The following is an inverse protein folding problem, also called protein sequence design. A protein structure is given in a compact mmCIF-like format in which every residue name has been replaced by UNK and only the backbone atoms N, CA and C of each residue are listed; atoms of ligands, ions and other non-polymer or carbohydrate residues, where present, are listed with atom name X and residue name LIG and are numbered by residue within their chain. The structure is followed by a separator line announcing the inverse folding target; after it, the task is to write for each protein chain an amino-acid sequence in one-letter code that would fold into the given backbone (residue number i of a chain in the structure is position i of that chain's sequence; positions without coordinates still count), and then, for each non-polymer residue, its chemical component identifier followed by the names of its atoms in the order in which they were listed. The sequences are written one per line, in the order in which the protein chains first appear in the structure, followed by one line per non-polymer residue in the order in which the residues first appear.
data_IF_863197336450
#
_entry.id   IF_863197336450
#
_cell.length_a   1.000
_cell.length_b   1.000
_cell.length_c   1.000
_cell.angle_alpha   90.00
_cell.angle_beta   90.00
_cell.angle_gamma   90.00
#
_symmetry.space_group_name_H-M   'P 1'
#
loop_
_entity.id
_entity.type
_entity.pdbx_description
1 polymer ?
#
# COMPACT_ATOMS: atom_id res chain seq x y z
N UNK A 1 25.40 -64.54 -5.11
CA UNK A 1 24.39 -63.44 -4.17
C UNK A 1 25.04 -62.55 -3.23
N UNK A 2 24.56 -61.07 -3.83
CA UNK A 2 25.42 -60.49 -3.35
C UNK A 2 23.91 -59.28 -2.39
N UNK A 3 23.81 -59.49 -1.75
CA UNK A 3 22.70 -58.33 -0.77
C UNK A 3 23.58 -56.52 -0.65
N UNK A 4 22.48 -56.80 -1.44
CA UNK A 4 22.53 -54.78 -0.87
C UNK A 4 21.39 -54.62 -0.79
N UNK A 5 21.51 -54.20 0.71
CA UNK A 5 20.31 -53.30 1.47
C UNK A 5 20.14 -51.41 0.83
N UNK A 6 19.09 -51.45 -0.05
CA UNK A 6 18.66 -50.08 0.24
C UNK A 6 17.02 -49.50 0.18
N UNK A 7 17.14 -49.21 1.04
CA UNK A 7 15.39 -48.22 1.83
C UNK A 7 14.94 -47.83 0.31
N UNK A 8 13.81 -48.47 -0.03
CA UNK A 8 13.18 -47.75 -0.66
C UNK A 8 11.85 -47.28 -0.02
N UNK A 9 11.75 -45.56 0.14
CA UNK A 9 10.83 -45.14 1.03
C UNK A 9 9.32 -45.44 -0.38
N UNK A 10 8.40 -45.95 -0.12
CA UNK A 10 6.65 -45.58 -0.21
C UNK A 10 6.79 -45.63 -1.57
N UNK A 11 6.20 -46.31 -2.49
CA UNK A 11 5.71 -46.41 -4.10
C UNK A 11 4.12 -46.19 -3.45
N UNK A 12 4.01 -45.19 -3.58
CA UNK A 12 2.65 -44.66 -3.64
C UNK A 12 1.80 -46.29 -4.89
N UNK A 13 0.97 -46.95 -4.40
CA UNK A 13 -0.07 -48.17 -4.94
C UNK A 13 -1.31 -47.08 -5.35
N UNK A 14 -1.42 -47.05 -7.07
CA UNK A 14 -2.86 -46.82 -7.47
C UNK A 14 -3.68 -48.25 -7.48
N UNK A 15 -4.47 -47.55 -7.01
CA UNK A 15 -5.50 -48.30 -6.20
C UNK A 15 -6.28 -49.08 -7.22
N UNK A 16 -6.74 -50.33 -6.26
CA UNK A 16 -7.59 -51.59 -6.70
C UNK A 16 -7.81 -52.24 -5.55
N UNK A 17 -9.22 -51.67 -5.75
CA UNK A 17 -10.51 -52.33 -4.32
C UNK A 17 -10.34 -53.90 -4.49
N UNK A 18 -9.49 -54.15 -3.23
CA UNK A 18 -9.08 -56.18 -2.63
C UNK A 18 -8.29 -56.03 -1.96
N UNK A 19 -9.37 -56.67 -0.63
CA UNK A 19 -9.11 -57.16 0.53
C UNK A 19 -8.65 -56.90 1.97
N UNK A 20 -9.67 -56.77 2.65
CA UNK A 20 -9.54 -56.19 4.36
C UNK A 20 -8.08 -57.44 5.10
N UNK A 21 -7.72 -58.08 4.46
CA UNK A 21 -6.40 -58.43 4.83
C UNK A 21 -5.33 -57.25 4.54
N UNK A 22 -5.09 -56.52 4.07
CA UNK A 22 -4.17 -55.53 4.03
C UNK A 22 -4.02 -54.66 4.87
N UNK A 23 -5.01 -54.81 5.82
CA UNK A 23 -4.87 -52.89 6.56
C UNK A 23 -3.87 -53.61 7.79
N UNK A 24 -4.11 -55.01 7.75
CA UNK A 24 -3.27 -55.49 9.13
C UNK A 24 -1.86 -55.67 8.75
N UNK A 25 -1.64 -56.17 7.74
CA UNK A 25 -0.18 -56.13 7.35
C UNK A 25 0.31 -54.56 6.98
N UNK A 26 -0.22 -53.18 6.73
CA UNK A 26 -0.20 -51.95 6.96
C UNK A 26 0.38 -51.11 7.95
N UNK A 27 -0.21 -52.10 9.20
CA UNK A 27 0.77 -51.57 10.20
C UNK A 27 1.62 -52.23 10.78
N UNK A 28 2.36 -53.21 10.61
CA UNK A 28 3.72 -53.92 10.55
C UNK A 28 4.38 -53.86 10.12
N UNK A 29 3.97 -52.86 8.04
CA UNK A 29 5.08 -52.38 7.37
C UNK A 29 5.37 -50.97 7.82
N UNK A 30 4.88 -49.72 8.53
CA UNK A 30 5.29 -49.10 9.32
C UNK A 30 6.77 -49.40 10.11
N UNK A 31 6.89 -50.39 10.69
CA UNK A 31 8.68 -50.68 11.57
C UNK A 31 9.18 -51.72 10.30
N UNK A 32 8.84 -52.34 9.56
CA UNK A 32 9.82 -53.81 8.67
C UNK A 32 9.44 -52.99 7.34
N UNK A 33 11.03 -52.32 6.54
CA UNK A 33 11.13 -51.82 5.63
C UNK A 33 11.12 -53.16 4.48
N UNK A 34 9.73 -52.75 3.78
CA UNK A 34 9.16 -53.71 2.94
C UNK A 34 10.15 -53.97 1.91
N UNK A 35 11.05 -54.79 1.44
CA UNK A 35 12.35 -54.76 0.92
C UNK A 35 11.83 -55.55 -0.49
N UNK A 36 11.04 -55.10 -1.97
CA UNK A 36 11.16 -55.95 -2.69
C UNK A 36 12.54 -56.83 -3.76
N UNK A 37 12.69 -58.02 -3.54
CA UNK A 37 13.66 -58.71 -4.20
C UNK A 37 13.65 -58.28 -5.87
N UNK A 38 14.63 -57.73 -6.63
CA UNK A 38 14.30 -56.67 -8.07
C UNK A 38 15.33 -58.09 -8.58
N UNK A 39 15.52 -58.09 -9.93
CA UNK A 39 16.66 -58.76 -10.51
C UNK A 39 17.21 -57.23 -11.32
N UNK A 40 18.37 -57.09 -11.69
CA UNK A 40 19.12 -56.20 -11.60
C UNK A 40 18.65 -55.36 -13.39
N UNK A 41 18.33 -56.11 -14.39
CA UNK A 41 17.25 -55.31 -15.28
C UNK A 41 16.52 -54.78 -14.72
N UNK A 42 15.24 -55.01 -14.32
CA UNK A 42 13.95 -54.46 -13.22
C UNK A 42 14.20 -53.41 -12.42
N UNK A 43 15.89 -53.49 -11.58
CA UNK A 43 15.46 -52.49 -11.02
C UNK A 43 16.42 -51.40 -11.83
N UNK A 44 16.90 -51.39 -12.77
CA UNK A 44 17.33 -50.26 -13.44
C UNK A 44 16.21 -49.29 -14.51
N UNK A 45 15.21 -50.00 -14.54
CA UNK A 45 14.09 -49.80 -15.22
C UNK A 45 13.44 -48.78 -14.03
N UNK A 46 13.14 -49.61 -12.93
CA UNK A 46 12.38 -48.83 -11.34
C UNK A 46 13.06 -47.31 -11.58
N UNK A 47 14.09 -47.66 -11.15
CA UNK A 47 14.80 -46.86 -10.87
C UNK A 47 15.14 -45.70 -12.12
N UNK A 48 14.55 -45.64 -13.34
CA UNK A 48 14.64 -44.99 -14.60
C UNK A 48 13.05 -44.30 -14.55
N UNK A 49 12.44 -44.91 -14.33
CA UNK A 49 10.55 -44.74 -13.79
C UNK A 49 10.57 -43.90 -12.83
N UNK A 50 11.48 -43.78 -11.33
CA UNK A 50 11.65 -43.09 -10.30
C UNK A 50 12.15 -42.12 -10.50
N UNK A 51 12.95 -41.78 -11.20
CA UNK A 51 13.55 -40.98 -11.70
C UNK A 51 12.80 -39.97 -12.23
N UNK A 52 12.15 -40.23 -13.53
CA UNK A 52 11.18 -39.68 -14.26
C UNK A 52 10.21 -39.13 -13.73
N UNK A 53 9.00 -39.86 -13.30
CA UNK A 53 8.44 -39.48 -11.94
C UNK A 53 9.03 -38.30 -11.21
N UNK A 54 10.06 -38.47 -10.40
CA UNK A 54 10.69 -37.33 -9.56
C UNK A 54 11.10 -36.21 -10.42
N UNK A 55 11.24 -36.22 -12.02
CA UNK A 55 11.93 -35.00 -12.66
C UNK A 55 11.23 -34.20 -13.24
N UNK A 56 9.53 -35.03 -13.14
CA UNK A 56 8.19 -34.34 -13.42
C UNK A 56 7.66 -33.60 -11.96
N UNK A 57 8.01 -34.07 -11.23
CA UNK A 57 6.95 -33.83 -9.89
C UNK A 57 7.62 -32.95 -8.78
N UNK A 58 8.73 -33.36 -8.97
CA UNK A 58 10.08 -32.05 -7.85
C UNK A 58 10.02 -30.76 -8.68
N UNK A 59 9.85 -30.00 -7.83
CA UNK A 59 10.39 -27.84 -8.10
C UNK A 59 11.70 -28.20 -7.95
N UNK A 60 12.75 -27.74 -8.82
CA UNK A 60 13.99 -27.54 -8.83
C UNK A 60 14.50 -26.39 -8.28
N UNK A 61 15.38 -26.62 -6.98
CA UNK A 61 15.51 -25.42 -6.12
C UNK A 61 15.28 -24.02 -6.35
N UNK A 62 16.35 -24.20 -7.81
CA UNK A 62 16.00 -22.71 -8.84
C UNK A 62 14.66 -22.25 -8.78
N UNK A 63 14.30 -23.03 -9.13
CA UNK A 63 12.38 -22.41 -9.67
C UNK A 63 11.51 -22.04 -7.90
N UNK A 64 11.92 -22.38 -6.79
CA UNK A 64 11.74 -22.05 -5.28
C UNK A 64 12.42 -20.50 -5.06
N UNK A 65 13.73 -20.44 -5.25
CA UNK A 65 14.32 -19.23 -4.72
C UNK A 65 14.07 -18.03 -5.81
N UNK A 66 13.64 -18.56 -7.23
CA UNK A 66 13.00 -17.19 -8.34
C UNK A 66 12.09 -16.70 -8.38
N UNK A 67 11.22 -17.88 -7.52
CA UNK A 67 9.93 -17.40 -7.23
C UNK A 67 9.99 -16.53 -6.48
N UNK A 68 10.48 -16.85 -5.56
CA UNK A 68 11.06 -15.80 -4.16
C UNK A 68 11.28 -14.32 -4.36
N UNK A 69 12.57 -14.52 -5.58
CA UNK A 69 13.49 -13.39 -5.96
C UNK A 69 12.44 -12.59 -6.72
N UNK A 70 11.28 -12.92 -7.27
CA UNK A 70 10.11 -11.98 -7.89
C UNK A 70 9.11 -11.91 -7.28
N UNK A 71 8.78 -12.26 -6.03
CA UNK A 71 8.53 -12.06 -5.09
C UNK A 71 8.50 -10.14 -4.57
N UNK A 72 9.88 -10.45 -4.08
CA UNK A 72 10.98 -9.15 -3.75
C UNK A 72 10.74 -8.26 -4.91
N UNK A 73 10.80 -8.38 -5.85
CA UNK A 73 10.61 -7.61 -6.98
C UNK A 73 9.36 -6.95 -7.28
N UNK A 74 8.39 -7.76 -7.43
CA UNK A 74 6.85 -7.17 -7.22
C UNK A 74 6.74 -6.58 -6.13
N UNK A 75 7.09 -6.83 -4.81
CA UNK A 75 6.73 -5.87 -3.91
C UNK A 75 7.61 -4.23 -3.93
N UNK A 76 8.76 -4.44 -4.39
CA UNK A 76 9.38 -3.01 -4.56
C UNK A 76 9.11 -2.57 -6.02
N UNK A 77 8.29 -2.98 -7.18
CA UNK A 77 7.51 -2.18 -7.96
C UNK A 77 6.44 -1.42 -7.75
N UNK A 78 6.09 -1.92 -6.26
CA UNK A 78 4.92 -1.51 -5.75
C UNK A 78 5.24 -0.16 -4.77
N UNK A 79 6.22 -0.49 -4.18
CA UNK A 79 6.24 0.35 -3.21
C UNK A 79 7.25 1.68 -3.33
N UNK A 80 8.11 1.74 -4.71
CA UNK A 80 8.99 2.86 -5.12
C UNK A 80 8.25 3.81 -5.77
N UNK A 81 6.73 3.78 -6.45
CA UNK A 81 6.06 5.07 -7.16
C UNK A 81 5.92 5.51 -5.60
N UNK A 82 4.98 5.08 -4.54
CA UNK A 82 4.26 5.64 -3.45
C UNK A 82 5.50 6.15 -2.52
N UNK A 83 6.98 5.63 -2.55
CA UNK A 83 7.88 6.76 -1.81
C UNK A 83 8.13 7.61 -2.65
N UNK A 84 8.03 7.57 -3.94
CA UNK A 84 8.76 8.92 -4.92
C UNK A 84 7.73 9.82 -4.68
N UNK A 85 6.67 9.67 -4.70
CA UNK A 85 4.97 10.90 -4.57
C UNK A 85 5.74 11.29 -3.15
N UNK A 86 5.64 10.32 -2.33
CA UNK A 86 5.68 10.45 -0.60
C UNK A 86 6.84 11.91 -0.38
N UNK A 87 8.02 11.42 -0.86
CA UNK A 87 9.20 12.38 -1.13
C UNK A 87 9.31 13.42 -2.26
N UNK A 88 8.61 13.25 -3.54
CA UNK A 88 7.91 14.60 -4.06
C UNK A 88 7.06 15.66 -3.02
N UNK A 89 6.00 15.24 -2.60
CA UNK A 89 5.54 16.18 -1.39
C UNK A 89 6.17 16.42 -0.24
N UNK A 90 6.83 15.44 -0.09
CA UNK A 90 7.72 16.33 1.33
C UNK A 90 8.85 17.68 0.68
N UNK A 91 9.01 16.85 -0.28
CA UNK A 91 9.67 18.10 -0.83
C UNK A 91 9.59 19.30 -1.48
N UNK A 92 8.39 18.98 -1.72
CA UNK A 92 7.44 20.16 -2.30
C UNK A 92 7.09 21.11 -1.24
N UNK A 93 6.65 20.73 0.22
CA UNK A 93 6.29 21.53 1.40
C UNK A 93 5.00 20.97 1.96
N UNK A 94 4.36 20.51 0.95
CA UNK A 94 2.87 19.90 1.28
C UNK A 94 2.93 18.59 2.73
N UNK A 95 2.11 18.67 3.35
CA UNK A 95 1.87 18.30 4.95
C UNK A 95 0.81 16.90 4.79
N UNK A 96 0.41 16.40 3.26
CA UNK A 96 -0.09 15.61 3.45
C UNK A 96 0.66 13.92 3.97
N UNK A 97 1.86 14.03 4.05
CA UNK A 97 2.66 12.76 4.26
C UNK A 97 3.63 13.38 5.56
N UNK A 98 3.52 12.67 6.05
CA UNK A 98 4.57 12.70 7.74
C UNK A 98 6.30 11.70 7.08
N UNK A 99 7.22 12.42 7.68
CA UNK A 99 8.27 12.41 7.63
C UNK A 99 8.61 11.17 8.19
N UNK A 100 8.05 10.72 9.00
CA UNK A 100 8.86 9.20 9.64
C UNK A 100 7.95 8.26 8.92
N UNK A 101 7.05 8.50 8.06
CA UNK A 101 6.35 7.40 7.43
C UNK A 101 7.02 7.14 6.41
N UNK A 102 7.33 8.22 5.64
CA UNK A 102 7.97 8.21 4.48
C UNK A 102 9.90 7.68 4.52
N UNK A 103 10.48 7.78 5.97
CA UNK A 103 11.67 7.44 6.47
C UNK A 103 11.43 5.58 6.75
N UNK A 104 10.46 5.34 7.21
CA UNK A 104 10.02 3.63 7.41
C UNK A 104 9.49 2.94 6.48
N UNK A 105 8.88 3.87 4.88
CA UNK A 105 9.05 3.19 3.62
C UNK A 105 10.24 3.37 3.07
N UNK A 106 11.25 4.17 3.14
CA UNK A 106 12.52 4.17 2.58
C UNK A 106 13.21 2.93 3.42
N UNK A 107 13.12 2.77 4.28
CA UNK A 107 13.53 1.51 5.10
C UNK A 107 13.60 -0.06 4.82
N UNK A 108 12.01 0.57 4.58
CA UNK A 108 11.43 -0.86 3.89
C UNK A 108 11.75 -1.77 2.36
N UNK A 109 11.72 -0.80 1.68
CA UNK A 109 12.20 -0.48 0.31
C UNK A 109 13.86 -1.16 0.36
N UNK A 110 14.68 -0.37 1.39
CA UNK A 110 15.89 -0.71 1.30
C UNK A 110 16.43 -2.56 1.87
N UNK A 111 15.72 -2.79 2.83
CA UNK A 111 15.70 -4.19 3.26
C UNK A 111 15.07 -4.90 2.24
N UNK A 112 13.91 -4.95 1.65
CA UNK A 112 13.34 -5.51 0.85
C UNK A 112 14.10 -6.13 -0.78
N UNK A 113 15.03 -4.56 -0.91
CA UNK A 113 16.18 -4.65 -2.19
C UNK A 113 17.69 -6.00 -1.55
N UNK A 114 18.00 -5.47 -0.23
CA UNK A 114 18.73 -6.35 0.23
C UNK A 114 18.49 -8.13 0.07
N UNK A 115 16.94 -8.48 0.60
CA UNK A 115 16.80 -9.21 0.41
C UNK A 115 16.54 -10.04 -1.03
N UNK A 116 16.15 -9.09 -1.67
CA UNK A 116 16.47 -9.07 -3.66
C UNK A 116 17.53 -9.52 -3.71
N UNK A 117 18.97 -8.81 -3.57
CA UNK A 117 20.49 -9.33 -3.47
C UNK A 117 20.89 -10.50 -3.02
N UNK A 118 20.52 -11.01 -1.42
CA UNK A 118 20.86 -12.24 -1.07
C UNK A 118 20.29 -12.96 -1.73
N UNK A 119 18.72 -13.47 -2.06
CA UNK A 119 17.93 -14.06 -3.10
C UNK A 119 19.24 -14.17 -4.77
N UNK A 120 19.38 -12.77 -5.51
CA UNK A 120 20.04 -12.99 -6.47
C UNK A 120 21.31 -14.00 -6.24
N UNK A 121 21.82 -13.62 -5.25
CA UNK A 121 23.55 -14.36 -4.77
C UNK A 121 23.03 -15.72 -4.59
N UNK A 122 22.43 -16.01 -3.62
CA UNK A 122 21.61 -17.81 -3.84
C UNK A 122 21.73 -18.20 -4.85
N UNK A 123 21.23 -17.68 -5.88
CA UNK A 123 20.39 -18.06 -7.12
C UNK A 123 22.12 -18.10 -7.96
N UNK A 124 23.04 -17.58 -7.63
CA UNK A 124 23.83 -17.72 -8.43
C UNK A 124 25.06 -19.19 -7.99
N UNK A 125 25.22 -19.03 -6.95
CA UNK A 125 25.99 -19.75 -6.00
C UNK A 125 25.25 -21.60 -6.05
N UNK A 126 24.12 -21.69 -6.42
CA UNK A 126 23.13 -23.04 -6.35
C UNK A 126 24.15 -23.75 -7.29
N UNK A 127 24.44 -24.90 -6.75
CA UNK A 127 25.57 -26.36 -7.57
C UNK A 127 26.86 -25.94 -7.43
N UNK A 128 27.43 -24.74 -6.41
CA UNK A 128 29.25 -24.42 -6.35
C UNK A 128 28.49 -25.23 -4.38
N UNK A 129 28.24 -25.75 -4.01
CA UNK A 129 28.30 -25.64 -2.27
C UNK A 129 27.95 -26.94 -1.38
N UNK A 130 26.98 -27.94 -2.55
CA UNK A 130 26.34 -29.06 -1.75
C UNK A 130 27.92 -30.04 -1.92
N UNK A 131 28.71 -29.92 -1.11
CA UNK A 131 30.01 -30.71 -0.99
C UNK A 131 29.51 -31.11 0.63
N UNK A 132 28.98 -31.48 1.15
CA UNK A 132 29.02 -32.16 2.62
C UNK A 132 29.77 -33.31 2.34
N UNK A 133 30.88 -33.72 2.52
CA UNK A 133 32.16 -34.67 2.74
C UNK A 133 31.57 -36.04 2.69
N UNK A 134 32.03 -36.96 1.90
CA UNK A 134 32.10 -38.50 2.15
C UNK A 134 33.09 -38.54 1.12
N UNK A 135 33.99 -39.28 1.66
CA UNK A 135 35.69 -39.44 0.83
C UNK A 135 35.34 -39.69 -0.46
N UNK A 136 36.73 -39.51 -0.93
CA UNK A 136 37.40 -40.11 -2.18
C UNK A 136 36.71 -40.22 -3.61
N UNK A 137 36.29 -38.73 -4.12
CA UNK A 137 36.36 -39.24 -5.62
C UNK A 137 35.65 -37.44 -5.81
N UNK A 138 37.23 -36.54 -6.41
CA UNK A 138 36.78 -35.20 -6.84
C UNK A 138 36.30 -35.45 -8.62
N UNK A 139 35.00 -35.08 -8.57
CA UNK A 139 34.26 -34.85 -9.59
C UNK A 139 33.31 -34.17 -9.46
N UNK A 140 33.53 -32.29 -9.48
CA UNK A 140 33.01 -31.81 -9.60
C UNK A 140 32.35 -31.81 -10.89
N UNK A 141 30.89 -32.13 -11.06
CA UNK A 141 29.80 -32.14 -12.15
C UNK A 141 29.35 -31.45 -12.36
N UNK A 142 30.12 -30.21 -13.89
CA UNK A 142 30.00 -28.87 -14.43
C UNK A 142 28.35 -28.78 -14.01
N UNK A 143 28.01 -27.49 -13.30
CA UNK A 143 26.50 -27.17 -14.25
C UNK A 143 26.97 -26.81 -15.74
N UNK A 144 25.89 -27.54 -15.98
CA UNK A 144 25.77 -27.34 -17.28
C UNK A 144 25.99 -25.94 -18.13
N UNK A 145 26.28 -25.88 -19.09
CA UNK A 145 26.79 -24.69 -19.37
C UNK A 145 25.77 -23.19 -19.81
N UNK A 146 24.47 -24.07 -19.90
CA UNK A 146 23.31 -23.66 -20.17
C UNK A 146 22.41 -23.34 -18.98
N UNK A 147 22.27 -24.02 -17.58
CA UNK A 147 22.29 -23.58 -16.04
C UNK A 147 23.44 -22.29 -15.56
N UNK A 148 24.61 -22.09 -15.96
CA UNK A 148 25.09 -21.45 -15.50
C UNK A 148 25.06 -19.66 -15.99
N UNK A 149 24.70 -20.15 -17.51
CA UNK A 149 24.20 -18.81 -18.12
C UNK A 149 22.91 -17.69 -17.32
N UNK A 150 21.89 -19.01 -17.49
CA UNK A 150 20.58 -19.01 -16.74
C UNK A 150 20.57 -17.94 -15.19
N UNK A 151 21.43 -18.35 -14.62
CA UNK A 151 21.91 -18.26 -13.16
C UNK A 151 22.59 -16.94 -13.11
N UNK A 152 23.45 -16.33 -14.35
CA UNK A 152 24.24 -15.06 -14.32
C UNK A 152 23.40 -14.26 -15.12
N UNK A 153 22.53 -14.10 -15.81
CA UNK A 153 21.52 -13.69 -16.44
C UNK A 153 20.41 -13.21 -15.59
N UNK A 154 19.55 -13.90 -14.51
CA UNK A 154 18.93 -13.38 -13.60
C UNK A 154 19.65 -12.78 -12.66
N UNK A 155 21.29 -12.61 -12.48
CA UNK A 155 21.43 -11.96 -11.44
C UNK A 155 22.07 -10.81 -11.72
N UNK A 156 22.58 -10.93 -13.36
CA UNK A 156 22.34 -9.61 -14.36
C UNK A 156 21.38 -8.79 -13.67
N UNK A 157 20.43 -9.61 -14.12
CA UNK A 157 19.23 -8.37 -14.28
C UNK A 157 18.34 -8.01 -13.03
N UNK A 158 18.84 -8.42 -11.82
CA UNK A 158 18.71 -8.47 -10.50
C UNK A 158 19.65 -7.41 -9.85
N UNK A 159 20.87 -7.37 -10.21
CA UNK A 159 21.54 -6.60 -10.01
C UNK A 159 21.41 -4.98 -10.82
N UNK A 160 21.16 -4.93 -11.82
CA UNK A 160 20.29 -3.91 -12.62
C UNK A 160 19.71 -3.31 -12.22
N UNK A 161 18.57 -3.87 -11.79
CA UNK A 161 17.38 -3.92 -11.18
C UNK A 161 17.31 -2.76 -10.05
N UNK A 162 18.25 -3.70 -9.48
CA UNK A 162 18.53 -2.71 -7.64
C UNK A 162 19.49 -1.43 -7.90
N UNK A 163 20.36 -1.13 -9.05
CA UNK A 163 21.19 -0.35 -9.59
C UNK A 163 20.26 1.16 -10.01
N UNK A 164 18.85 0.63 -10.32
CA UNK A 164 18.23 1.23 -11.49
C UNK A 164 17.43 2.04 -10.24
N UNK A 165 16.78 1.53 -9.13
CA UNK A 165 16.09 1.41 -8.56
C UNK A 165 16.11 1.89 -6.98
N UNK A 166 17.29 1.35 -6.88
CA UNK A 166 17.65 1.29 -5.19
C UNK A 166 18.97 2.54 -5.03
N UNK A 167 19.98 2.74 -5.73
CA UNK A 167 20.92 3.51 -5.29
C UNK A 167 20.68 5.20 -6.05
N UNK A 168 19.31 5.17 -6.28
CA UNK A 168 18.97 6.32 -7.49
C UNK A 168 17.70 6.85 -6.88
N UNK A 169 17.26 6.27 -5.63
CA UNK A 169 16.60 6.86 -4.70
C UNK A 169 16.44 8.58 -4.35
N UNK A 170 15.17 9.12 -3.93
CA UNK A 170 15.63 10.52 -3.94
C UNK A 170 16.28 10.27 -2.48
N UNK A 171 16.65 11.91 -2.13
CA UNK A 171 16.79 12.06 -0.73
C UNK A 171 15.97 12.44 -0.27
N UNK A 172 15.36 12.23 0.86
CA UNK A 172 14.45 12.87 2.32
C UNK A 172 14.86 14.57 2.71
N UNK A 173 14.05 15.65 2.13
CA UNK A 173 14.21 16.61 2.86
C UNK A 173 14.88 16.19 4.84
N UNK A 174 15.58 17.16 4.95
CA UNK A 174 15.84 17.11 6.79
C UNK A 174 14.63 17.69 7.38
N UNK A 175 14.20 17.10 8.66
CA UNK A 175 13.34 17.95 9.43
C UNK A 175 13.77 19.81 9.23
N UNK A 176 14.75 20.07 9.43
CA UNK A 176 14.89 21.66 9.86
C UNK A 176 14.62 21.75 7.77
N UNK A 177 15.25 21.43 6.72
CA UNK A 177 14.75 21.88 5.47
C UNK A 177 13.26 21.38 5.23
N UNK A 178 12.41 20.55 5.74
CA UNK A 178 11.19 20.74 5.13
C UNK A 178 10.49 21.27 6.40
N UNK A 179 10.57 21.77 7.48
CA UNK A 179 9.96 23.00 8.45
C UNK A 179 10.12 24.09 7.50
N UNK A 180 11.31 24.38 7.07
CA UNK A 180 11.38 25.77 6.47
C UNK A 180 10.55 26.20 5.15
N UNK A 181 10.65 24.94 4.27
CA UNK A 181 9.74 24.70 3.08
C UNK A 181 8.32 24.77 3.70
N UNK A 182 7.72 24.29 4.48
CA UNK A 182 6.68 24.53 5.04
C UNK A 182 6.09 25.91 5.17
N UNK A 183 7.24 26.23 6.32
CA UNK A 183 6.42 27.68 6.66
C UNK A 183 6.55 29.03 5.77
N UNK A 184 7.60 28.74 4.46
CA UNK A 184 7.53 29.49 3.53
C UNK A 184 6.55 29.79 2.74
N UNK A 185 6.15 27.99 2.60
CA UNK A 185 4.35 28.01 1.94
C UNK A 185 3.42 28.80 2.29
N UNK A 186 3.75 28.65 4.08
CA UNK A 186 2.17 28.84 5.06
C UNK A 186 2.59 30.39 4.41
N UNK A 187 3.67 31.07 4.96
CA UNK A 187 3.70 32.41 4.44
C UNK A 187 3.29 33.14 3.54
N UNK A 188 3.69 32.18 2.55
CA UNK A 188 2.94 32.37 0.87
C UNK A 188 1.41 32.38 0.56
N UNK A 189 0.81 31.56 1.64
CA UNK A 189 -0.52 31.42 1.24
C UNK A 189 -1.50 32.50 1.67
N UNK A 190 -0.67 32.53 3.47
CA UNK A 190 -1.64 33.91 4.47
C UNK A 190 -1.14 35.11 3.59
N UNK A 191 -0.03 35.57 2.65
CA UNK A 191 0.44 36.74 2.08
C UNK A 191 -0.40 37.06 0.71
N UNK A 192 -0.89 35.73 0.53
CA UNK A 192 -2.09 35.87 -0.98
C UNK A 192 -3.43 36.33 -0.26
N UNK A 193 -4.02 35.26 0.76
CA UNK A 193 -4.97 35.37 1.25
C UNK A 193 -5.23 36.74 2.22
N UNK A 194 -4.18 37.36 2.64
CA UNK A 194 -4.02 38.90 2.53
C UNK A 194 -4.43 40.03 2.35
N UNK A 195 -3.75 39.46 0.78
CA UNK A 195 -3.84 40.27 -0.75
C UNK A 195 -5.34 40.47 -1.53
N UNK A 196 -5.48 39.15 -0.82
CA UNK A 196 -7.13 38.97 -1.90
C UNK A 196 -7.98 39.43 -1.15
N UNK A 197 -8.11 39.93 0.06
CA UNK A 197 -9.06 40.00 1.49
C UNK A 197 -8.81 41.92 0.88
N UNK A 198 -7.52 42.18 1.04
CA UNK A 198 -7.15 43.68 0.81
C UNK A 198 -7.92 43.99 -0.60
N UNK A 199 -8.20 43.46 -1.78
CA UNK A 199 -8.27 43.70 -2.77
C UNK A 199 -9.62 43.90 -2.77
N UNK A 200 -10.38 42.81 -1.92
CA UNK A 200 -12.09 42.77 -1.94
C UNK A 200 -12.15 44.32 -1.65
N UNK A 201 -11.64 44.66 -0.09
CA UNK A 201 -11.50 45.62 0.68
C UNK A 201 -11.91 47.05 -0.43
N UNK A 202 -10.99 47.28 -1.17
CA UNK A 202 -10.86 48.29 -1.95
C UNK A 202 -11.55 47.87 -3.33
N UNK A 203 -11.84 47.04 -3.01
CA UNK A 203 -13.26 46.48 -4.57
C UNK A 203 -15.33 47.36 -3.96
N UNK A 204 -14.64 46.61 -2.73
CA UNK A 204 -16.14 47.40 -2.07
C UNK A 204 -16.13 48.43 -1.77
N UNK A 205 -15.31 49.35 -1.17
CA UNK A 205 -15.14 50.88 -1.13
C UNK A 205 -15.36 51.73 -2.38
N UNK A 206 -14.79 50.93 -3.77
CA UNK A 206 -15.19 51.67 -4.99
C UNK A 206 -16.34 51.23 -5.60
N UNK A 207 -17.01 50.31 -5.06
CA UNK A 207 -18.61 50.42 -5.48
C UNK A 207 -19.02 51.38 -4.69
N UNK A 208 -18.94 51.18 -3.42
CA UNK A 208 -19.43 52.31 -2.70
C UNK A 208 -19.13 53.35 -2.63
N UNK A 209 -18.21 53.90 -3.40
CA UNK A 209 -17.89 55.53 -4.10
C UNK A 209 -18.56 55.79 -4.99
N UNK A 210 -18.68 54.71 -6.08
CA UNK A 210 -19.59 54.73 -7.41
C UNK A 210 -21.23 55.03 -7.04
N UNK A 211 -21.92 54.27 -6.22
CA UNK A 211 -22.91 55.04 -5.81
C UNK A 211 -23.46 55.81 -5.10
N UNK A 212 -22.63 56.23 -4.03
CA UNK A 212 -22.55 57.59 -3.55
C UNK A 212 -22.27 58.77 -4.62
N UNK A 213 -21.64 58.32 -5.50
CA UNK A 213 -21.53 59.56 -7.21
C UNK A 213 -22.53 59.73 -7.74
N UNK A 214 -23.36 58.34 -8.19
CA UNK A 214 -24.57 57.95 -8.95
C UNK A 214 -25.89 58.81 -8.04
N UNK A 215 -25.58 59.00 -6.64
CA UNK A 215 -27.40 59.20 -5.72
C UNK A 215 -27.10 60.50 -5.91
N UNK A 216 -25.80 61.23 -5.77
CA UNK A 216 -25.33 62.66 -6.03
C UNK A 216 -26.09 63.52 -7.29
N UNK A 217 -25.18 62.75 -8.53
CA UNK A 217 -25.97 62.77 -9.68
C UNK A 217 -27.20 62.67 -10.01
N UNK A 218 -28.33 61.66 -9.60
CA UNK A 218 -29.28 61.99 -9.41
C UNK A 218 -30.45 62.98 -8.96
N UNK A 219 -29.61 64.22 -7.77
CA UNK A 219 -29.95 64.84 -6.87
C UNK A 219 -29.76 66.20 -7.90
N UNK A 220 -28.92 66.91 -8.62
CA UNK A 220 -28.50 67.61 -9.37
C UNK A 220 -29.03 67.69 -10.98
N UNK A 221 -29.95 66.74 -11.43
CA UNK A 221 -30.63 66.66 -12.76
C UNK A 221 -31.81 67.43 -12.66
N UNK A 222 -32.00 68.89 -13.46
CA UNK A 222 -33.05 68.66 -13.54
C UNK A 222 -33.97 68.43 -14.42
N UNK A 223 -35.60 67.90 -13.51
CA UNK A 223 -36.57 67.39 -14.03
C UNK A 223 -36.79 67.95 -15.37
N UNK A 224 -36.50 66.95 -16.19
CA UNK A 224 -37.29 66.90 -17.72
C UNK A 224 -38.22 65.92 -17.69
N UNK A 225 -39.64 66.51 -17.85
CA UNK A 225 -40.49 65.16 -17.77
C UNK A 225 -40.43 64.25 -18.87
N UNK A 226 -40.62 62.50 -18.57
CA UNK A 226 -41.05 61.53 -19.43
C UNK A 226 -42.79 62.05 -19.63
N UNK A 227 -42.50 62.54 -20.39
CA UNK A 227 -44.18 62.20 -21.09
C UNK A 227 -44.95 60.68 -21.29
N UNK A 228 -46.03 60.55 -20.32
CA UNK A 228 -46.50 59.34 -20.45
C UNK A 228 -47.55 59.02 -21.31
N UNK A 229 -46.99 57.97 -22.60
CA UNK A 229 -48.53 57.15 -23.18
C UNK A 229 -48.18 55.84 -23.03
N UNK A 230 -48.74 55.08 -22.22
CA UNK A 230 -49.80 54.15 -22.24
C UNK A 230 -49.58 52.92 -23.16
N UNK A 231 -49.18 51.78 -22.62
CA UNK A 231 -50.14 50.47 -23.04
C UNK A 231 -49.17 48.86 -22.60
N UNK A 232 -49.89 48.43 -21.98
CA UNK A 232 -50.40 47.03 -21.37
C UNK A 232 -48.77 46.19 -21.62
N UNK A 233 -48.93 45.47 -20.37
CA UNK A 233 -49.61 44.33 -19.91
C UNK A 233 -48.81 43.87 -18.76
N UNK A 234 -49.16 43.78 -17.54
CA UNK A 234 -49.22 42.84 -16.78
C UNK A 234 -49.48 41.32 -17.07
N UNK A 235 -48.70 40.18 -16.57
CA UNK A 235 -49.82 39.43 -15.22
C UNK A 235 -48.82 39.98 -14.39
N UNK A 236 -49.19 40.05 -12.80
CA UNK A 236 -49.38 39.63 -11.60
C UNK A 236 -49.41 38.29 -11.10
N UNK A 237 -48.51 38.23 -10.19
CA UNK A 237 -49.05 37.47 -9.24
C UNK A 237 -48.47 37.29 -7.77
N UNK A 238 -48.63 37.38 -6.62
CA UNK A 238 -48.16 37.88 -5.38
C UNK A 238 -48.13 36.31 -4.56
N UNK A 239 -47.02 36.10 -3.85
CA UNK A 239 -47.47 35.66 -2.55
C UNK A 239 -46.17 35.27 -1.70
N UNK A 240 -46.46 36.27 -0.69
CA UNK A 240 -45.92 36.00 0.82
C UNK A 240 -45.02 34.60 1.43
N UNK A 241 -44.32 34.45 2.18
CA UNK A 241 -44.13 33.30 3.63
C UNK A 241 -43.01 32.46 3.69
N UNK A 242 -41.81 32.50 4.32
CA UNK A 242 -40.47 31.47 4.67
C UNK A 242 -41.36 30.31 5.50
N UNK A 243 -40.81 29.99 6.39
CA UNK A 243 -39.68 28.87 5.44
C UNK A 243 -39.98 27.27 6.12
N UNK A 244 -39.72 26.24 5.89
CA UNK A 244 -39.11 24.83 6.71
C UNK A 244 -39.20 23.76 5.49
N UNK A 245 -38.05 23.05 5.58
CA UNK A 245 -37.63 21.75 6.16
C UNK A 245 -37.89 20.78 4.91
N UNK A 246 -36.96 20.21 4.22
CA UNK A 246 -36.60 18.29 4.18
C UNK A 246 -37.78 17.44 3.34
N UNK A 247 -37.60 17.30 2.10
CA UNK A 247 -37.47 16.17 1.83
C UNK A 247 -36.90 15.27 0.67
N UNK A 248 -35.91 14.62 0.76
CA UNK A 248 -35.40 14.32 -0.79
C UNK A 248 -36.64 13.00 -0.75
N UNK A 249 -37.11 12.70 -2.57
CA UNK A 249 -36.94 11.29 -2.97
C UNK A 249 -36.80 11.60 -4.33
N UNK A 250 -35.97 11.64 -5.31
CA UNK A 250 -35.74 10.39 -6.20
C UNK A 250 -36.34 10.46 -7.62
N UNK A 251 -35.72 10.83 -8.92
CA UNK A 251 -35.34 9.92 -9.96
C UNK A 251 -34.83 10.95 -11.24
N UNK A 252 -33.74 10.10 -11.21
CA UNK A 252 -32.96 9.01 -12.35
C UNK A 252 -32.66 9.76 -13.68
N UNK A 253 -31.08 10.46 -13.90
CA UNK A 253 -30.88 10.76 -15.39
C UNK A 253 -29.20 10.21 -14.95
N UNK A 254 -28.74 9.04 -15.12
CA UNK A 254 -27.30 8.39 -14.61
C UNK A 254 -26.49 9.14 -15.80
N UNK A 255 -25.99 10.26 -15.24
CA UNK A 255 -24.41 10.58 -15.16
C UNK A 255 -23.77 9.99 -14.38
N UNK A 256 -22.74 9.16 -15.25
CA UNK A 256 -22.06 8.37 -14.24
C UNK A 256 -20.94 9.06 -13.34
N UNK A 257 -21.18 9.73 -12.68
CA UNK A 257 -19.85 10.15 -11.34
C UNK A 257 -19.50 9.37 -10.78
N UNK A 258 -18.21 8.52 -10.81
CA UNK A 258 -17.69 7.55 -10.09
C UNK A 258 -17.71 8.27 -8.50
N UNK A 259 -18.35 7.33 -7.81
CA UNK A 259 -18.77 7.75 -6.30
C UNK A 259 -17.12 6.82 -5.94
N UNK A 260 -16.45 8.32 -5.85
CA UNK A 260 -15.00 7.74 -4.80
C UNK A 260 -15.37 7.06 -4.10
N UNK A 261 -14.58 5.86 -3.89
CA UNK A 261 -14.70 4.91 -2.90
C UNK A 261 -13.90 4.86 -2.05
N UNK A 262 -15.21 6.36 -0.69
CA UNK A 262 -14.22 6.73 0.47
C UNK A 262 -14.08 5.33 1.32
N UNK A 263 -13.10 5.74 1.64
CA UNK A 263 -12.13 4.91 2.98
C UNK A 263 -13.10 4.59 4.10
N UNK A 264 -13.58 3.59 4.59
CA UNK A 264 -14.44 2.95 5.90
C UNK A 264 -13.14 2.43 6.99
N UNK A 265 -12.95 2.84 7.79
CA UNK A 265 -11.88 2.00 8.61
C UNK A 265 -12.85 0.43 9.29
N UNK A 266 -12.25 -0.40 8.87
CA UNK A 266 -12.67 -1.60 9.83
C UNK A 266 -13.73 -1.04 11.25
N UNK A 267 -15.09 -1.33 11.39
CA UNK A 267 -15.51 -0.81 12.69
C UNK A 267 -15.36 -2.37 13.73
N UNK A 268 -14.47 -3.10 13.58
CA UNK A 268 -14.30 -4.50 14.26
C UNK A 268 -13.71 -4.18 15.03
N UNK A 269 -13.72 -3.91 16.58
CA UNK A 269 -13.23 -3.28 17.40
C UNK A 269 -12.08 -4.67 17.98
N UNK A 270 -10.35 -3.90 17.58
CA UNK A 270 -9.69 -5.10 18.53
C UNK A 270 -9.93 -4.75 19.68
N UNK A 271 -10.36 -5.51 20.84
CA UNK A 271 -10.08 -5.10 22.48
C UNK A 271 -9.66 -4.15 22.80
N UNK A 272 -10.95 -3.14 22.57
CA UNK A 272 -10.65 -1.36 23.03
C UNK A 272 -10.80 -2.02 24.43
N UNK A 273 -10.04 -1.68 25.35
CA UNK A 273 -9.98 -1.71 26.87
C UNK A 273 -11.04 -0.83 27.38
N UNK A 274 -12.04 -1.14 27.63
CA UNK A 274 -13.19 -0.24 28.17
C UNK A 274 -12.57 0.75 28.93
N UNK A 275 -12.38 1.85 28.93
CA UNK A 275 -11.77 3.49 29.53
C UNK A 275 -13.34 4.02 29.92
N UNK A 276 -12.99 4.03 31.52
CA UNK A 276 -14.18 4.40 31.68
C UNK A 276 -14.39 6.16 31.33
N UNK A 277 -13.43 6.96 30.60
CA UNK A 277 -13.05 7.68 29.98
C UNK A 277 -13.52 7.99 28.61
N UNK A 278 -14.77 9.01 27.78
CA UNK A 278 -15.17 8.66 26.72
C UNK A 278 -14.00 9.67 25.57
N UNK A 279 -13.64 10.45 26.11
CA UNK A 279 -12.48 10.64 25.67
C UNK A 279 -11.25 9.91 25.47
N UNK A 280 -10.78 9.44 26.00
CA UNK A 280 -9.61 8.49 26.07
C UNK A 280 -10.14 7.28 25.31
N UNK A 281 -11.29 6.88 25.27
CA UNK A 281 -11.69 6.01 24.17
C UNK A 281 -11.90 6.39 22.94
N UNK A 282 -12.23 7.56 22.51
CA UNK A 282 -12.51 8.48 21.03
C UNK A 282 -10.57 8.78 20.84
N UNK A 283 -9.61 8.76 21.70
CA UNK A 283 -8.31 8.68 21.10
C UNK A 283 -8.15 7.13 20.82
N UNK A 284 -8.22 6.09 21.58
CA UNK A 284 -7.91 5.31 21.11
C UNK A 284 -8.39 4.64 19.68
N UNK A 285 -9.74 5.12 19.87
CA UNK A 285 -10.43 4.59 18.13
C UNK A 285 -9.56 5.31 17.11
N UNK A 286 -8.92 6.38 17.31
CA UNK A 286 -8.77 7.20 16.64
C UNK A 286 -7.09 6.57 16.13
N UNK A 287 -6.25 6.16 17.26
CA UNK A 287 -4.87 5.66 17.08
C UNK A 287 -5.47 4.25 16.19
N UNK A 288 -6.62 3.69 16.70
CA UNK A 288 -7.28 1.98 15.44
C UNK A 288 -7.38 2.64 13.79
N UNK A 289 -7.44 4.01 14.18
CA UNK A 289 -7.95 4.22 12.59
C UNK A 289 -6.84 4.92 11.51
N UNK A 290 -6.03 5.43 11.95
CA UNK A 290 -4.61 5.54 12.01
C UNK A 290 -3.91 4.29 11.49
N UNK A 291 -3.74 3.30 12.61
CA UNK A 291 -3.64 2.35 12.05
C UNK A 291 -3.51 1.57 10.46
N UNK A 292 -5.19 1.06 10.40
CA UNK A 292 -5.90 0.49 9.33
C UNK A 292 -5.50 1.70 7.94
N UNK A 293 -5.35 2.66 8.61
CA UNK A 293 -5.36 4.06 7.01
C UNK A 293 -3.99 3.78 6.54
N UNK A 294 -2.77 3.62 7.26
CA UNK A 294 -1.60 3.43 7.18
C UNK A 294 -1.54 1.50 6.24
N UNK A 295 -1.91 1.09 6.97
CA UNK A 295 -2.27 -0.73 6.27
C UNK A 295 -2.95 -0.59 5.37
N UNK A 296 -3.91 0.70 4.65
CA UNK A 296 -4.40 0.64 3.38
C UNK A 296 -3.41 1.42 2.95
N UNK A 297 -2.33 2.09 2.89
CA UNK A 297 -1.61 3.22 1.93
C UNK A 297 -2.32 4.52 2.31
N UNK A 298 -3.58 4.65 2.86
CA UNK A 298 -4.49 6.12 2.43
C UNK A 298 -4.06 7.17 3.48
N UNK A 299 -2.50 7.82 3.00
CA UNK A 299 -1.99 8.54 3.83
C UNK A 299 -2.76 10.03 4.19
N UNK A 300 -3.62 10.52 2.79
CA UNK A 300 -4.61 11.62 3.26
C UNK A 300 -5.49 11.06 4.44
N UNK A 301 -5.93 10.61 4.53
CA UNK A 301 -6.68 9.60 6.00
C UNK A 301 -6.03 10.09 7.23
N UNK A 302 -4.16 9.10 6.74
CA UNK A 302 -3.92 9.47 8.12
C UNK A 302 -3.32 11.10 8.81
N UNK A 303 -3.49 11.68 8.00
CA UNK A 303 -2.60 13.20 8.34
C UNK A 303 -3.77 13.78 8.57
N UNK A 304 -4.73 13.42 8.56
CA UNK A 304 -6.40 13.74 8.86
C UNK A 304 -6.70 13.49 10.12
N UNK A 305 -6.89 11.68 10.32
CA UNK A 305 -6.83 11.26 11.82
C UNK A 305 -5.83 11.49 12.81
N UNK A 306 -4.75 11.73 12.33
CA UNK A 306 -3.65 12.13 13.40
C UNK A 306 -3.53 13.33 13.61
N UNK A 307 -3.79 14.90 12.89
CA UNK A 307 -4.46 16.11 12.99
C UNK A 307 -5.83 16.20 14.23
N UNK A 308 -6.38 15.54 13.86
CA UNK A 308 -7.73 15.13 14.98
C UNK A 308 -7.34 14.69 16.04
N UNK A 309 -6.34 13.25 16.12
CA UNK A 309 -5.90 12.78 17.35
C UNK A 309 -5.15 14.27 18.40
N UNK A 310 -4.16 14.44 17.06
CA UNK A 310 -3.33 15.79 18.50
C UNK A 310 -4.43 17.07 19.32
N UNK A 311 -5.80 17.62 18.45
CA UNK A 311 -6.41 18.18 18.76
C UNK A 311 -7.21 17.37 20.05
N UNK A 312 -7.73 15.67 20.21
CA UNK A 312 -8.24 15.48 21.04
C UNK A 312 -7.47 15.34 22.27
N UNK A 313 -5.87 15.28 21.67
CA UNK A 313 -5.36 15.21 22.74
C UNK A 313 -5.11 16.53 23.75
N UNK A 314 -4.85 17.55 22.67
CA UNK A 314 -4.47 19.00 23.27
C UNK A 314 -5.99 19.08 24.39
N UNK A 315 -7.20 19.01 23.60
CA UNK A 315 -8.47 19.00 24.54
C UNK A 315 -8.85 18.37 26.18
N UNK A 316 -8.16 17.40 26.06
CA UNK A 316 -7.61 16.38 27.16
C UNK A 316 -6.86 16.93 28.32
N UNK A 317 -6.00 17.54 27.89
CA UNK A 317 -5.11 18.58 28.86
C UNK A 317 -5.29 19.79 29.31
N UNK A 318 -6.52 20.25 28.83
CA UNK A 318 -7.29 21.84 29.08
C UNK A 318 -7.99 20.71 30.33
N UNK A 319 -8.92 19.59 29.99
CA UNK A 319 -10.29 19.27 30.80
C UNK A 319 -9.25 18.60 31.90
N UNK A 320 -7.96 17.99 31.64
CA UNK A 320 -7.56 17.20 32.78
C UNK A 320 -6.85 18.48 33.67
N UNK A 321 -6.18 19.46 33.28
CA UNK A 321 -5.51 20.68 33.60
C UNK A 321 -7.00 21.65 34.64
N UNK A 322 -8.25 21.67 34.07
CA UNK A 322 -9.17 22.48 34.91
C UNK A 322 -9.91 21.34 35.65
N UNK A 323 -9.70 19.87 35.51
CA UNK A 323 -10.02 18.97 36.70
C UNK A 323 -8.86 18.95 37.98
N UNK A 324 -7.83 19.27 37.78
CA UNK A 324 -6.94 19.17 38.60
C UNK A 324 -6.28 20.67 39.28
N UNK A 325 -6.64 21.83 39.57
CA UNK A 325 -6.10 23.46 39.70
C UNK A 325 -4.95 23.30 40.55
#
# INVERSE_FOLDING_TARGET
MTSFLAGISGLRRSGSQGSLNSLLSVMDSMTSEQHFRVCRHCMVRLQARDNQVEQRTSKPTLSLYYEKLMEYRSLLERLLPQYVQMAESLSAGETTYNLQDAEELRMKILKTGDNLNSMAQKIRNLGIGSQDVTDGAASSIPLGARQELLQRRIFSTSSGFLKEHILSLPKLPTFHELKETQERRRLEAEARLAAEKEAMRQAEERASEILRRRDKESKDSPRTTPNRSSSSNTPSRSSSSTPVSFSTSRKKQSDEVVVDTGWGPNLCPPNVTETDDPMIQQMNNLRNYIKQAREANRYDAVATLEANLKELQGEYKKQQRLMNP
#
